data_IF_732447994598
#
_entry.id   IF_732447994598
#
_cell.length_a   1.000
_cell.length_b   1.000
_cell.length_c   1.000
_cell.angle_alpha   90.00
_cell.angle_beta   90.00
_cell.angle_gamma   90.00
#
_symmetry.space_group_name_H-M   'P 1'
#
loop_
_entity.id
_entity.type
_entity.pdbx_description
1 polymer ?
#
# COMPACT_ATOMS: atom_id res chain seq x y z
N UNK A 1 -2.36 13.98 12.03
CA UNK A 1 -1.16 15.19 12.75
C UNK A 1 -0.15 13.91 13.21
N UNK A 2 1.02 14.12 13.12
CA UNK A 2 1.68 13.59 14.81
C UNK A 2 1.70 14.21 16.00
N UNK A 3 2.40 13.81 17.00
CA UNK A 3 2.43 13.89 18.51
C UNK A 3 3.11 15.32 18.57
N UNK A 4 4.16 15.20 17.45
CA UNK A 4 5.21 16.66 17.40
C UNK A 4 4.64 17.23 16.48
N UNK A 5 3.93 17.01 15.91
CA UNK A 5 3.00 18.51 15.22
C UNK A 5 2.21 19.69 15.64
N UNK A 6 1.32 18.39 16.45
CA UNK A 6 0.77 18.78 17.28
C UNK A 6 1.09 20.04 18.33
N UNK A 7 2.63 19.59 19.04
CA UNK A 7 3.49 20.04 20.05
C UNK A 7 4.03 21.74 18.93
N UNK A 8 4.24 21.17 18.29
CA UNK A 8 5.26 22.42 17.67
C UNK A 8 3.90 23.26 17.03
N UNK A 9 2.59 23.19 16.79
CA UNK A 9 1.76 24.31 16.96
C UNK A 9 1.65 24.60 17.93
N UNK A 10 1.29 24.05 19.24
CA UNK A 10 1.05 25.24 20.28
C UNK A 10 2.30 26.06 20.73
N UNK A 11 3.53 25.55 20.17
CA UNK A 11 4.58 26.40 20.42
C UNK A 11 4.10 27.79 19.38
N UNK A 12 4.17 27.73 18.21
CA UNK A 12 3.97 28.81 17.41
C UNK A 12 2.51 29.54 17.45
N UNK A 13 1.98 29.12 18.08
CA UNK A 13 0.52 29.40 18.67
C UNK A 13 -0.30 29.38 17.53
N UNK A 14 -0.60 28.40 16.73
CA UNK A 14 -1.10 27.60 15.74
C UNK A 14 -2.55 27.44 15.93
N UNK A 15 -2.12 26.35 17.47
CA UNK A 15 -3.43 25.83 18.03
C UNK A 15 -3.04 26.35 19.90
N UNK A 16 -4.47 26.53 20.32
CA UNK A 16 -4.62 26.27 21.74
C UNK A 16 -3.71 25.08 23.00
N UNK A 17 -3.16 24.93 23.82
CA UNK A 17 -2.93 24.33 24.76
C UNK A 17 -4.58 23.32 25.05
N UNK A 18 -5.51 24.03 25.10
CA UNK A 18 -6.53 23.47 25.11
C UNK A 18 -7.09 22.72 24.02
N UNK A 19 -7.19 22.95 23.03
CA UNK A 19 -7.08 22.47 21.72
C UNK A 19 -6.39 20.48 21.58
N UNK A 20 -4.70 21.50 22.26
CA UNK A 20 -3.88 20.03 21.62
C UNK A 20 -4.15 19.06 22.86
N UNK A 21 -4.41 19.58 24.35
CA UNK A 21 -5.43 18.82 25.09
C UNK A 21 -6.38 17.71 25.12
N UNK A 22 -7.31 18.40 23.85
CA UNK A 22 -8.68 17.85 23.08
C UNK A 22 -8.31 16.65 22.46
N UNK A 23 -6.59 16.85 21.40
CA UNK A 23 -5.94 15.66 20.83
C UNK A 23 -5.57 14.72 21.01
N UNK A 24 -5.08 15.30 22.30
CA UNK A 24 -4.21 14.00 23.23
C UNK A 24 -5.51 13.35 23.89
N UNK A 25 -6.19 14.08 24.67
CA UNK A 25 -7.61 12.91 25.34
C UNK A 25 -8.43 12.26 24.47
N UNK A 26 -8.19 12.11 23.38
CA UNK A 26 -9.19 12.28 22.33
C UNK A 26 -9.05 9.92 22.35
N UNK A 27 -10.28 9.26 22.79
CA UNK A 27 -10.06 7.95 22.75
C UNK A 27 -9.64 7.76 21.98
N UNK A 28 -8.48 6.14 22.06
CA UNK A 28 -8.45 5.46 21.10
C UNK A 28 -8.72 4.94 19.83
N UNK A 29 -10.24 4.74 20.31
CA UNK A 29 -11.25 4.28 19.11
C UNK A 29 -12.52 5.08 19.62
N UNK A 30 -13.21 5.28 18.25
CA UNK A 30 -15.10 5.23 18.50
C UNK A 30 -16.11 4.23 18.23
N UNK A 31 -16.42 4.46 19.78
CA UNK A 31 -17.66 3.19 19.44
C UNK A 31 -18.69 3.41 19.03
N UNK A 32 -19.18 2.70 17.98
CA UNK A 32 -20.53 3.26 17.29
C UNK A 32 -21.08 1.51 16.98
N UNK A 33 -21.19 0.88 18.56
CA UNK A 33 -22.11 -0.06 18.57
C UNK A 33 -22.19 -1.57 17.78
N UNK A 34 -21.87 -1.34 16.48
CA UNK A 34 -22.08 -2.15 15.77
C UNK A 34 -20.03 -2.10 15.10
N UNK A 35 -19.38 -1.40 15.57
CA UNK A 35 -17.57 -1.16 14.76
C UNK A 35 -16.96 0.14 15.91
N UNK A 36 -15.78 -0.41 16.31
CA UNK A 36 -14.96 0.43 16.99
C UNK A 36 -13.94 1.02 15.86
N UNK A 37 -14.02 2.19 15.06
CA UNK A 37 -12.97 2.85 14.62
C UNK A 37 -11.71 3.69 15.60
N UNK A 38 -10.54 2.68 14.67
CA UNK A 38 -9.35 2.99 15.44
C UNK A 38 -8.69 4.67 15.04
N UNK A 39 -9.30 5.36 15.93
CA UNK A 39 -9.21 6.98 16.06
C UNK A 39 -7.52 7.29 16.14
N UNK A 40 -6.30 6.43 16.65
CA UNK A 40 -4.96 6.28 16.75
C UNK A 40 -4.07 5.56 15.73
N UNK A 41 -5.13 4.85 15.05
CA UNK A 41 -4.23 4.27 14.02
C UNK A 41 -2.98 5.18 13.18
N UNK A 42 -3.33 6.12 12.55
CA UNK A 42 -2.30 7.08 12.16
C UNK A 42 -1.13 7.30 13.27
N UNK A 43 -1.55 7.59 14.66
CA UNK A 43 -0.34 8.11 15.69
C UNK A 43 0.66 6.50 15.57
N UNK A 44 -0.11 5.49 15.76
CA UNK A 44 0.93 4.09 16.40
C UNK A 44 1.10 3.76 15.13
N UNK A 45 1.11 3.69 13.65
CA UNK A 45 1.58 3.58 12.31
C UNK A 45 1.81 3.69 11.48
N UNK A 46 1.51 5.42 11.59
CA UNK A 46 1.60 6.30 10.47
C UNK A 46 0.81 6.34 9.08
N UNK A 47 -0.47 5.27 9.24
CA UNK A 47 -1.37 5.48 8.19
C UNK A 47 -2.88 5.52 9.12
N UNK A 48 -3.77 5.99 8.44
CA UNK A 48 -5.01 5.67 8.76
C UNK A 48 -6.04 4.59 8.54
N UNK A 49 -6.64 4.62 9.44
CA UNK A 49 -7.73 3.19 8.96
C UNK A 49 -8.01 2.59 7.90
N UNK A 50 -8.07 1.80 7.68
CA UNK A 50 -8.94 1.73 5.96
C UNK A 50 -9.49 0.90 6.21
N UNK A 51 -10.71 0.59 5.01
CA UNK A 51 -11.74 -0.67 5.28
C UNK A 51 -11.95 -1.35 4.47
N UNK A 52 -12.18 -2.42 5.27
CA UNK A 52 -12.23 -3.74 4.40
C UNK A 52 -13.60 -3.88 3.81
N UNK A 53 -14.69 -3.17 2.81
CA UNK A 53 -15.54 -3.14 2.25
C UNK A 53 -16.01 -4.88 1.92
N UNK A 54 -15.60 -5.90 1.80
CA UNK A 54 -16.37 -6.80 1.43
C UNK A 54 -17.22 -7.65 2.62
N UNK A 55 -18.10 -7.70 2.07
CA UNK A 55 -18.70 -8.41 3.43
C UNK A 55 -19.92 -7.50 4.44
N UNK A 56 -19.59 -6.43 4.75
CA UNK A 56 -19.71 -5.20 5.06
C UNK A 56 -21.24 -4.32 5.05
N UNK A 57 -22.55 -4.98 5.99
CA UNK A 57 -23.26 -4.70 5.67
C UNK A 57 -23.77 -2.82 5.04
N UNK A 58 -24.31 -2.65 4.13
CA UNK A 58 -24.17 -1.06 3.18
C UNK A 58 -24.63 -0.30 4.36
N UNK A 59 -25.51 0.05 5.27
CA UNK A 59 -25.57 0.91 6.27
C UNK A 59 -24.57 0.84 7.43
N UNK A 60 -23.36 0.11 7.25
CA UNK A 60 -22.97 0.27 8.04
C UNK A 60 -21.38 0.59 7.35
N UNK A 61 -21.09 0.52 5.51
CA UNK A 61 -20.21 1.20 5.06
C UNK A 61 -20.42 2.45 4.88
N UNK A 62 -21.52 2.93 4.56
CA UNK A 62 -21.69 3.92 4.72
C UNK A 62 -21.43 5.05 5.75
N UNK A 63 -21.95 4.53 6.89
CA UNK A 63 -21.18 5.20 7.80
C UNK A 63 -19.53 5.49 8.75
N UNK A 64 -19.32 4.09 7.97
CA UNK A 64 -17.43 4.16 8.34
C UNK A 64 -16.89 5.08 7.99
N UNK A 65 -17.28 5.10 6.64
CA UNK A 65 -16.64 6.05 5.62
C UNK A 65 -16.85 7.26 5.59
N UNK A 66 -18.05 7.71 6.30
CA UNK A 66 -18.44 8.96 6.52
C UNK A 66 -17.59 9.63 7.61
N UNK A 67 -17.36 8.66 8.77
CA UNK A 67 -17.01 8.93 9.87
C UNK A 67 -15.33 9.05 10.00
N UNK A 68 -14.75 7.73 9.07
CA UNK A 68 -13.37 8.12 8.68
C UNK A 68 -13.03 9.09 8.35
N UNK A 69 -13.52 9.68 7.12
CA UNK A 69 -13.53 11.00 6.25
C UNK A 69 -13.60 12.28 7.12
N UNK A 70 -14.33 12.29 7.88
CA UNK A 70 -14.58 13.48 9.55
C UNK A 70 -13.62 13.37 9.93
N UNK A 71 -12.94 12.31 10.06
CA UNK A 71 -11.73 12.26 10.99
C UNK A 71 -10.75 12.27 10.47
N UNK A 72 -10.56 12.17 9.25
CA UNK A 72 -9.05 12.08 8.52
C UNK A 72 -8.63 13.00 7.35
N UNK A 73 -9.94 13.60 7.07
CA UNK A 73 -10.17 13.68 5.85
C UNK A 73 -9.75 13.41 4.63
N UNK A 74 -9.32 12.12 4.35
CA UNK A 74 -9.51 11.30 3.25
C UNK A 74 -9.81 9.96 4.12
N UNK A 75 -10.32 8.84 2.94
CA UNK A 75 -10.78 7.87 3.08
C UNK A 75 -10.30 6.61 2.45
N UNK A 76 -9.63 5.25 3.08
CA UNK A 76 -9.43 3.81 1.59
C UNK A 76 -10.44 3.02 2.08
N UNK A 77 -10.61 2.50 0.94
CA UNK A 77 -11.73 1.22 0.92
C UNK A 77 -11.42 0.17 0.48
N UNK A 78 -10.90 -1.43 0.67
CA UNK A 78 -10.43 -2.17 -0.53
C UNK A 78 -11.66 -3.45 -0.74
N UNK A 79 -11.69 -3.79 -1.66
CA UNK A 79 -12.52 -4.80 -1.75
C UNK A 79 -13.99 -4.47 -1.88
N UNK A 80 -14.18 -3.26 -2.54
CA UNK A 80 -15.44 -2.42 -2.90
C UNK A 80 -16.11 -3.35 -3.82
N UNK A 81 -17.39 -3.24 -4.22
CA UNK A 81 -18.42 -3.21 -4.75
C UNK A 81 -18.84 -2.28 -5.42
N UNK A 82 -19.17 -2.31 -6.73
CA UNK A 82 -20.18 -1.16 -7.69
C UNK A 82 -20.78 -0.58 -6.72
N UNK A 83 -22.33 -1.70 -6.60
CA UNK A 83 -23.13 -1.28 -5.67
C UNK A 83 -23.16 -0.65 -4.07
N UNK A 84 -21.72 -0.76 -3.69
CA UNK A 84 -21.50 -0.15 -2.75
C UNK A 84 -20.72 1.29 -2.64
N UNK A 85 -20.36 0.88 -3.99
CA UNK A 85 -20.07 2.89 -4.04
C UNK A 85 -20.97 3.58 -4.56
N UNK A 86 -21.73 3.44 -5.36
CA UNK A 86 -22.86 4.00 -5.38
C UNK A 86 -23.85 4.26 -4.21
N UNK A 87 -24.01 3.39 -3.24
CA UNK A 87 -24.23 3.85 -1.56
C UNK A 87 -23.83 5.20 -0.97
N UNK A 88 -22.28 5.24 -1.32
CA UNK A 88 -21.53 5.43 -0.63
C UNK A 88 -21.70 6.92 -1.11
N UNK A 89 -21.39 6.79 -2.77
CA UNK A 89 -21.24 7.91 -2.75
C UNK A 89 -22.55 9.20 -2.77
N UNK A 90 -24.34 9.33 -2.86
CA UNK A 90 -24.94 9.62 -2.27
C UNK A 90 -24.58 10.25 -1.41
N UNK A 91 -24.12 9.93 0.20
CA UNK A 91 -23.38 10.49 1.22
C UNK A 91 -22.34 11.26 1.20
N UNK A 92 -21.23 11.04 0.28
CA UNK A 92 -19.60 11.24 -0.05
C UNK A 92 -19.65 11.42 -1.30
N UNK A 93 -20.14 12.54 -1.94
CA UNK A 93 -20.30 12.81 -3.05
C UNK A 93 -18.99 13.00 -4.00
N UNK A 94 -17.44 13.09 -3.49
CA UNK A 94 -16.36 12.98 -3.57
C UNK A 94 -15.75 12.11 -3.55
N UNK A 95 -16.27 10.75 -3.62
CA UNK A 95 -15.82 9.50 -3.35
C UNK A 95 -15.50 8.93 -4.93
N UNK A 96 -14.12 8.37 -5.27
CA UNK A 96 -14.21 7.49 -6.19
C UNK A 96 -13.74 6.32 -6.23
N UNK A 97 -14.52 5.44 -7.74
CA UNK A 97 -14.18 4.27 -7.24
C UNK A 97 -13.43 3.54 -8.50
N UNK A 98 -12.20 2.72 -8.21
CA UNK A 98 -11.36 1.78 -9.80
C UNK A 98 -12.33 0.50 -9.55
N UNK A 99 -12.67 0.34 -10.18
CA UNK A 99 -13.63 -0.77 -10.90
C UNK A 99 -11.94 -2.31 -11.05
N UNK A 100 -11.08 -1.70 -11.49
CA UNK A 100 -9.75 -2.77 -11.65
C UNK A 100 -9.43 -3.63 -10.19
N UNK A 101 -8.78 -2.33 -9.16
CA UNK A 101 -8.45 -2.65 -7.91
C UNK A 101 -9.63 -2.82 -7.22
N UNK A 102 -10.91 -2.34 -7.66
CA UNK A 102 -12.01 -2.64 -6.28
C UNK A 102 -12.01 -1.62 -5.27
N UNK A 103 -11.19 -0.57 -5.39
CA UNK A 103 -10.70 0.35 -4.58
C UNK A 103 -11.42 1.79 -4.48
N UNK A 104 -12.34 2.04 -3.33
CA UNK A 104 -13.09 2.76 -2.95
C UNK A 104 -12.44 4.00 -1.99
N UNK A 105 -12.27 5.44 -2.39
CA UNK A 105 -11.72 6.33 -2.21
C UNK A 105 -12.02 7.63 -2.00
N UNK A 106 -11.91 8.65 -0.99
CA UNK A 106 -11.68 9.82 -1.17
C UNK A 106 -9.72 10.13 -0.69
N UNK A 107 -9.06 11.28 -1.36
CA UNK A 107 -7.63 11.10 -1.22
C UNK A 107 -7.61 12.30 -1.04
N UNK A 108 -6.96 13.31 -0.37
CA UNK A 108 -6.43 14.90 -0.19
C UNK A 108 -6.37 15.75 -0.99
N UNK A 109 -6.58 16.68 -1.46
CA UNK A 109 -5.94 17.16 -2.76
C UNK A 109 -4.42 17.75 -2.56
N UNK A 110 -3.09 17.60 -3.51
CA UNK A 110 -2.31 18.11 -2.84
C UNK A 110 -1.37 17.43 -2.35
N UNK A 111 -1.80 16.27 -2.01
CA UNK A 111 -1.11 14.74 -1.56
C UNK A 111 0.44 14.86 -2.27
N UNK A 112 1.37 15.10 -1.71
CA UNK A 112 3.17 15.09 -1.40
C UNK A 112 3.11 13.23 -2.04
N UNK A 113 3.88 12.85 -2.81
CA UNK A 113 3.92 11.38 -3.52
C UNK A 113 5.59 11.49 -3.48
N UNK A 114 6.70 10.59 -2.23
CA UNK A 114 7.82 10.55 -2.17
C UNK A 114 8.50 9.33 -2.08
N UNK A 115 10.10 9.14 -2.52
CA UNK A 115 10.23 7.91 -2.88
C UNK A 115 10.35 7.23 -4.61
N UNK A 116 10.18 5.51 -4.53
CA UNK A 116 9.69 5.09 -5.82
C UNK A 116 9.55 3.50 -4.83
N UNK A 117 8.49 3.08 -5.51
CA UNK A 117 8.05 1.52 -5.40
C UNK A 117 7.93 1.25 -7.34
N UNK A 118 8.06 -0.04 -7.24
CA UNK A 118 8.36 -0.77 -8.81
C UNK A 118 6.91 -1.98 -8.67
N UNK A 119 5.82 -2.07 -9.31
CA UNK A 119 5.06 -2.42 -9.01
C UNK A 119 4.83 -3.57 -10.60
N UNK A 120 5.16 -4.86 -10.34
CA UNK A 120 5.48 -6.10 -11.75
C UNK A 120 4.43 -7.03 -11.08
N UNK A 121 3.59 -7.02 -12.59
CA UNK A 121 2.96 -8.66 -13.15
C UNK A 121 3.62 -9.30 -13.68
N UNK A 122 3.32 -10.62 -13.66
CA UNK A 122 3.94 -11.84 -14.62
C UNK A 122 2.88 -11.73 -15.07
N UNK A 123 1.61 -11.60 -15.69
CA UNK A 123 0.61 -11.22 -16.87
C UNK A 123 -0.60 -10.36 -16.44
N UNK A 124 -1.51 -9.80 -17.40
CA UNK A 124 -2.75 -9.01 -17.42
C UNK A 124 -3.54 -9.35 -16.47
N UNK A 125 -3.84 -10.84 -15.98
CA UNK A 125 -4.88 -11.12 -14.80
C UNK A 125 -4.56 -10.85 -13.78
N UNK A 126 -3.17 -10.33 -13.76
CA UNK A 126 -2.39 -10.10 -11.91
C UNK A 126 -2.83 -8.60 -11.80
N UNK A 127 -2.96 -7.62 -12.86
CA UNK A 127 -3.23 -6.28 -12.60
C UNK A 127 -3.99 -6.14 -11.61
N UNK A 128 -5.44 -6.54 -11.52
CA UNK A 128 -6.57 -6.16 -10.58
C UNK A 128 -5.55 -6.16 -9.14
N UNK A 129 -4.90 -7.09 -8.41
CA UNK A 129 -4.32 -7.54 -7.27
C UNK A 129 -3.10 -5.93 -7.07
N UNK A 130 -2.65 -6.02 -8.53
CA UNK A 130 -1.32 -5.08 -8.69
C UNK A 130 -1.79 -3.88 -8.98
N UNK A 131 -3.09 -3.04 -9.06
CA UNK A 131 -3.48 -2.42 -9.07
C UNK A 131 -4.09 -1.94 -7.61
N UNK A 132 -4.59 -2.83 -6.26
CA UNK A 132 -5.12 -3.08 -5.44
C UNK A 132 -3.59 -2.14 -4.41
N UNK A 133 -2.73 -3.25 -5.13
CA UNK A 133 -0.90 -2.72 -4.39
C UNK A 133 -0.78 -1.15 -4.51
N UNK A 134 -0.62 -0.99 -5.53
CA UNK A 134 0.01 0.36 -6.18
C UNK A 134 -1.33 1.47 -5.72
N UNK A 135 -2.34 1.49 -5.82
CA UNK A 135 -3.23 2.66 -5.46
C UNK A 135 -3.25 2.84 -3.73
N UNK A 136 -2.98 1.49 -2.95
CA UNK A 136 -2.50 1.65 -1.88
C UNK A 136 -1.42 2.39 -1.55
N UNK A 137 -0.17 1.76 -2.15
CA UNK A 137 1.05 2.75 -2.16
C UNK A 137 1.17 4.25 -2.39
N UNK A 138 0.33 4.52 -3.83
CA UNK A 138 -0.07 5.91 -3.69
C UNK A 138 -0.98 6.98 -2.96
N UNK A 139 -2.06 6.07 -1.89
CA UNK A 139 -2.63 6.57 -1.58
C UNK A 139 -1.83 7.07 0.19
N UNK A 140 -0.83 6.36 0.58
CA UNK A 140 -0.39 6.15 1.43
C UNK A 140 1.22 6.88 1.34
N UNK A 141 0.91 7.77 -0.09
CA UNK A 141 2.21 8.59 -0.31
C UNK A 141 3.41 8.43 -0.84
N UNK A 142 3.17 6.94 -1.62
CA UNK A 142 4.25 6.60 -2.34
C UNK A 142 4.32 6.74 -3.86
N UNK A 143 5.29 7.22 -4.83
CA UNK A 143 5.53 7.33 -5.87
C UNK A 143 5.75 5.80 -6.56
N UNK A 144 4.66 5.70 -7.22
CA UNK A 144 4.65 4.34 -8.17
C UNK A 144 5.18 3.80 -9.79
N UNK A 145 5.88 3.55 -10.18
CA UNK A 145 5.95 2.39 -11.34
C UNK A 145 5.40 1.67 -11.89
N UNK A 146 4.49 1.25 -12.07
CA UNK A 146 3.60 -0.10 -13.04
C UNK A 146 4.52 -0.43 -14.34
N UNK A 147 4.80 -1.90 -13.81
CA UNK A 147 5.50 -2.43 -15.26
C UNK A 147 4.55 -3.88 -15.17
N UNK A 148 3.93 -3.55 -15.87
CA UNK A 148 2.77 -4.82 -16.00
C UNK A 148 3.09 -6.08 -17.18
N UNK A 149 2.85 -7.13 -17.52
CA UNK A 149 2.87 -8.04 -18.16
C UNK A 149 4.67 -8.33 -18.68
N UNK A 150 5.31 -8.53 -17.75
CA UNK A 150 6.85 -9.28 -17.53
C UNK A 150 6.77 -10.45 -16.80
N UNK A 151 6.01 -11.34 -17.30
CA UNK A 151 6.01 -12.84 -16.71
C UNK A 151 7.72 -13.40 -17.69
N UNK A 152 7.81 -14.44 -16.61
CA UNK A 152 9.52 -15.38 -16.90
C UNK A 152 9.09 -15.97 -18.56
N UNK A 153 7.52 -16.24 -19.32
CA UNK A 153 7.41 -16.94 -20.04
C UNK A 153 8.19 -16.14 -21.32
N UNK A 154 8.72 -14.63 -21.13
CA UNK A 154 8.94 -13.69 -21.82
C UNK A 154 10.23 -13.29 -21.10
N UNK A 155 11.04 -13.51 -20.33
CA UNK A 155 12.13 -12.74 -19.77
C UNK A 155 12.92 -10.95 -20.56
N UNK A 156 12.92 -11.19 -21.83
CA UNK A 156 13.47 -9.68 -22.31
C UNK A 156 12.18 -8.79 -22.40
N UNK A 157 10.73 -8.85 -21.88
CA UNK A 157 10.00 -8.01 -21.43
C UNK A 157 10.19 -7.31 -19.86
N UNK A 158 10.44 -8.28 -19.08
CA UNK A 158 11.49 -7.74 -17.77
C UNK A 158 13.02 -7.33 -17.81
N UNK A 159 13.98 -7.58 -18.92
CA UNK A 159 15.12 -7.33 -18.79
C UNK A 159 15.13 -5.82 -19.51
N UNK A 160 14.06 -5.81 -20.38
CA UNK A 160 14.19 -4.14 -20.91
C UNK A 160 13.29 -3.41 -19.64
N UNK A 161 12.77 -3.64 -18.83
CA UNK A 161 12.51 -2.64 -17.80
C UNK A 161 13.39 -2.84 -16.18
N UNK A 162 14.75 -3.69 -16.58
CA UNK A 162 15.47 -3.51 -14.91
C UNK A 162 15.45 -2.12 -14.38
N UNK A 163 16.66 -1.77 -15.52
CA UNK A 163 16.84 0.40 -14.73
C UNK A 163 15.73 0.56 -13.68
N UNK A 164 14.33 0.59 -14.32
CA UNK A 164 13.51 0.98 -13.73
C UNK A 164 13.34 0.81 -12.46
N UNK A 165 13.31 -0.76 -12.23
CA UNK A 165 12.81 -2.07 -11.41
C UNK A 165 13.65 -1.76 -10.34
N UNK A 166 15.18 -1.51 -10.77
CA UNK A 166 16.52 -1.68 -9.88
C UNK A 166 16.63 -0.01 -9.20
N UNK A 167 16.41 0.91 -10.06
CA UNK A 167 15.94 2.77 -8.60
C UNK A 167 14.70 2.50 -7.63
N UNK A 168 13.74 1.53 -8.08
CA UNK A 168 12.74 1.14 -6.81
C UNK A 168 13.83 0.98 -5.07
N UNK A 169 12.65 1.84 -4.30
CA UNK A 169 13.29 1.31 -3.11
C UNK A 169 13.04 -0.03 -2.23
N UNK A 170 11.70 -0.13 -2.83
CA UNK A 170 11.33 -1.52 -3.29
C UNK A 170 10.35 -1.79 -3.84
N UNK A 171 10.49 -3.53 -4.55
CA UNK A 171 9.60 -3.85 -5.71
C UNK A 171 8.68 -4.63 -5.42
N UNK A 172 7.47 -4.51 -5.84
CA UNK A 172 6.18 -5.56 -5.29
C UNK A 172 6.23 -6.13 -6.62
N UNK A 173 6.11 -7.62 -6.22
CA UNK A 173 5.93 -8.98 -7.41
C UNK A 173 4.64 -9.75 -7.30
N UNK A 174 3.90 -9.34 -8.51
CA UNK A 174 2.83 -9.89 -8.76
C UNK A 174 2.62 -10.84 -9.79
N UNK A 175 1.90 -12.61 -8.75
CA UNK A 175 2.21 -13.40 -10.18
C UNK A 175 0.98 -14.36 -9.34
N UNK A 176 0.63 -14.87 -10.33
CA UNK A 176 -0.51 -16.43 -10.27
C UNK A 176 0.49 -17.80 -10.73
N UNK A 177 -0.79 -18.77 -11.19
CA UNK A 177 0.23 -19.87 -11.35
C UNK A 177 1.46 -20.28 -10.73
N UNK A 178 2.87 -20.48 -11.01
CA UNK A 178 3.85 -20.98 -10.13
C UNK A 178 4.42 -19.75 -9.51
N UNK A 179 4.28 -18.41 -9.71
CA UNK A 179 4.89 -17.39 -9.35
C UNK A 179 6.31 -17.17 -9.19
N UNK A 180 7.08 -17.55 -9.97
CA UNK A 180 8.13 -17.72 -10.43
C UNK A 180 9.07 -16.38 -10.12
N UNK A 181 8.07 -14.99 -11.02
CA UNK A 181 8.62 -13.97 -11.17
C UNK A 181 8.83 -12.95 -10.07
N UNK A 182 8.84 -13.86 -8.69
CA UNK A 182 9.19 -13.03 -7.96
C UNK A 182 10.55 -13.27 -7.38
N UNK A 183 11.16 -14.63 -7.44
CA UNK A 183 12.47 -15.38 -7.73
C UNK A 183 12.87 -14.62 -8.90
N UNK A 184 13.00 -14.36 -9.96
CA UNK A 184 13.59 -13.96 -10.35
C UNK A 184 14.16 -12.41 -10.78
N UNK A 185 12.89 -11.25 -9.93
CA UNK A 185 12.92 -9.88 -10.22
C UNK A 185 13.77 -9.91 -8.24
N UNK A 186 13.82 -11.02 -7.82
CA UNK A 186 14.92 -11.12 -6.45
C UNK A 186 16.49 -11.11 -6.56
N UNK A 187 16.76 -11.93 -8.03
CA UNK A 187 18.03 -12.58 -8.31
C UNK A 187 18.26 -11.17 -9.19
N UNK A 188 17.74 -10.12 -9.50
CA UNK A 188 18.25 -9.12 -10.37
C UNK A 188 18.54 -8.01 -9.49
N UNK A 189 17.91 -7.95 -8.15
CA UNK A 189 17.62 -6.19 -7.38
C UNK A 189 18.20 -6.53 -6.43
N UNK A 190 19.33 -5.34 -5.79
CA UNK A 190 19.60 -5.28 -4.70
C UNK A 190 18.56 -4.70 -3.53
N UNK A 191 17.41 -4.62 -4.18
CA UNK A 191 16.36 -3.83 -2.94
C UNK A 191 15.08 -5.22 -2.31
N UNK A 192 14.68 -4.95 -1.44
CA UNK A 192 13.23 -5.64 -1.08
C UNK A 192 11.86 -6.16 -1.87
N UNK A 193 11.73 -7.57 -1.92
CA UNK A 193 10.56 -7.68 -2.78
C UNK A 193 9.52 -7.94 -2.12
N UNK A 194 8.39 -7.60 -2.28
CA UNK A 194 7.26 -7.75 -1.82
C UNK A 194 6.64 -8.82 -3.11
N UNK A 195 6.80 -10.10 -2.46
CA UNK A 195 6.12 -11.68 -3.12
C UNK A 195 3.98 -11.18 -2.95
N UNK A 196 3.54 -11.02 -4.32
CA UNK A 196 2.13 -11.40 -3.95
C UNK A 196 1.53 -12.41 -4.65
N UNK A 197 1.22 -13.66 -4.23
CA UNK A 197 1.17 -14.94 -4.94
C UNK A 197 -0.77 -14.42 -5.32
N UNK A 198 -1.00 -14.33 -6.65
CA UNK A 198 -2.43 -13.90 -6.83
C UNK A 198 -3.46 -15.59 -6.81
N UNK A 199 -4.34 -15.81 -7.07
CA UNK A 199 -5.29 -16.81 -7.04
C UNK A 199 -5.59 -16.76 -8.56
N UNK A 200 -4.98 -16.29 -9.71
CA UNK A 200 -4.55 -16.30 -11.00
C UNK A 200 -4.18 -17.82 -11.46
N UNK A 201 -5.03 -19.11 -12.65
CA UNK A 201 -4.89 -19.98 -12.27
C UNK A 201 -5.58 -21.12 -12.91
N UNK A 202 -5.04 -22.70 -13.00
CA UNK A 202 -5.88 -23.71 -13.03
C UNK A 202 -5.49 -24.90 -12.60
N UNK A 203 -5.84 -25.76 -12.60
CA UNK A 203 -6.00 -26.99 -12.29
C UNK A 203 -4.67 -26.67 -11.25
N UNK A 204 -3.51 -27.42 -10.69
CA UNK A 204 -3.02 -27.39 -9.49
C UNK A 204 -2.23 -26.26 -9.58
N UNK A 205 -2.57 -25.18 -9.70
CA UNK A 205 -2.52 -23.75 -8.99
C UNK A 205 -3.21 -23.90 -7.34
N UNK A 206 -3.95 -24.21 -7.70
CA UNK A 206 -5.20 -24.50 -6.26
C UNK A 206 -5.50 -23.17 -5.27
N UNK A 207 -5.60 -22.08 -6.61
CA UNK A 207 -6.30 -20.85 -6.09
C UNK A 207 -5.33 -19.82 -5.55
N UNK A 208 -3.86 -19.91 -5.91
CA UNK A 208 -2.87 -19.62 -6.09
C UNK A 208 -1.94 -20.23 -4.99
N UNK A 209 -2.31 -21.46 -4.22
CA UNK A 209 -1.41 -21.91 -3.58
C UNK A 209 -0.04 -22.18 -4.08
N UNK A 210 -0.14 -22.85 -5.14
CA UNK A 210 1.30 -23.30 -6.17
C UNK A 210 2.36 -21.94 -6.06
N UNK A 211 1.72 -20.72 -6.30
CA UNK A 211 2.49 -19.56 -6.54
C UNK A 211 3.02 -18.98 -4.64
N UNK A 212 2.22 -19.12 -3.81
CA UNK A 212 2.46 -19.27 -2.41
C UNK A 212 3.28 -19.93 -2.45
N UNK A 213 3.13 -21.01 -2.57
CA UNK A 213 4.44 -22.29 -2.00
C UNK A 213 5.63 -22.15 -2.56
N UNK A 214 5.81 -21.06 -3.67
CA UNK A 214 7.04 -21.33 -4.81
C UNK A 214 7.28 -19.92 -3.83
N UNK A 215 7.04 -18.89 -3.87
CA UNK A 215 7.28 -17.91 -3.42
C UNK A 215 8.10 -17.67 -2.22
N UNK A 216 7.27 -18.54 -0.94
CA UNK A 216 7.84 -19.08 0.59
C UNK A 216 9.00 -19.61 0.11
N UNK A 217 9.18 -20.91 -0.89
CA UNK A 217 10.43 -21.54 -1.14
C UNK A 217 11.49 -20.95 -1.78
N UNK A 218 11.41 -19.82 -1.74
CA UNK A 218 12.42 -18.83 -3.12
C UNK A 218 13.40 -18.87 -2.49
N UNK A 219 14.94 -19.20 -3.28
CA UNK A 219 16.53 -18.97 -2.90
C UNK A 219 16.67 -18.00 -3.13
N UNK A 220 15.92 -16.87 -3.78
CA UNK A 220 16.60 -15.59 -3.79
C UNK A 220 16.13 -14.75 -2.51
N UNK A 221 17.35 -14.53 -1.61
CA UNK A 221 17.05 -13.76 -0.70
C UNK A 221 16.58 -12.16 -0.77
N UNK A 222 15.63 -11.66 0.24
CA UNK A 222 15.05 -10.46 0.37
C UNK A 222 13.72 -10.13 -0.32
N UNK A 223 13.23 -11.49 -0.47
CA UNK A 223 11.88 -11.89 -0.37
C UNK A 223 10.87 -11.88 0.83
N UNK A 224 9.65 -10.94 0.88
CA UNK A 224 8.67 -11.11 1.86
C UNK A 224 7.36 -11.40 1.29
N UNK A 225 7.06 -12.17 1.64
CA UNK A 225 5.82 -13.15 0.90
C UNK A 225 4.26 -12.79 1.21
N UNK A 226 3.25 -11.83 0.92
CA UNK A 226 1.88 -11.45 1.94
C UNK A 226 0.62 -12.57 1.35
N UNK A 227 -0.19 -12.69 2.03
CA UNK A 227 -0.85 -13.56 1.27
C UNK A 227 -1.47 -13.27 -0.09
N UNK A 228 -2.26 -14.82 -0.51
CA UNK A 228 -2.93 -14.46 -1.78
C UNK A 228 -3.93 -13.64 -1.65
N UNK A 229 -3.71 -13.00 -2.97
CA UNK A 229 -4.15 -11.77 -3.45
C UNK A 229 -4.21 -10.24 -2.26
N UNK A 230 -3.60 -10.77 -1.97
CA UNK A 230 -3.40 -9.36 -0.99
C UNK A 230 -2.91 -7.90 -1.45
N UNK A 231 -2.73 -7.67 -2.46
CA UNK A 231 -2.36 -5.87 -3.04
C UNK A 231 -2.19 -5.14 -2.09
N UNK A 232 -3.32 -5.03 -1.23
CA UNK A 232 -3.32 -4.06 -0.03
C UNK A 232 -1.92 -4.45 1.17
N UNK A 233 -1.60 -5.24 1.60
CA UNK A 233 -1.13 -5.62 2.36
C UNK A 233 0.39 -5.55 2.00
N UNK A 234 0.37 -6.04 0.82
CA UNK A 234 2.04 -5.48 0.00
C UNK A 234 2.44 -3.93 -0.25
N UNK A 235 1.45 -3.24 -0.95
CA UNK A 235 1.48 -1.73 -0.94
C UNK A 235 1.63 -1.16 0.13
N UNK A 236 1.28 -1.81 1.72
CA UNK A 236 1.45 -0.97 3.03
C UNK A 236 2.54 -0.93 3.19
N UNK A 237 3.09 -2.73 3.18
CA UNK A 237 4.38 -2.77 3.42
C UNK A 237 5.47 -2.15 2.49
N UNK A 238 5.59 -2.38 1.03
CA UNK A 238 6.07 -1.07 0.45
C UNK A 238 6.31 0.32 0.68
N UNK A 239 5.14 0.58 1.29
CA UNK A 239 5.27 2.09 1.29
C UNK A 239 5.91 2.34 2.61
N UNK A 240 6.00 1.63 3.98
CA UNK A 240 6.70 1.76 4.67
C UNK A 240 8.17 1.50 4.67
N UNK A 241 8.88 0.46 3.69
CA UNK A 241 9.91 0.33 3.94
C UNK A 241 10.46 1.75 2.39
N UNK A 242 9.70 2.11 1.75
CA UNK A 242 9.88 3.32 0.94
C UNK A 242 10.33 4.47 1.93
N UNK A 243 9.27 4.51 2.88
CA UNK A 243 9.56 5.53 4.01
C UNK A 243 10.78 5.78 4.63
N UNK A 244 11.55 4.57 4.77
CA UNK A 244 13.04 4.43 5.48
C UNK A 244 13.66 5.19 4.83
N UNK A 245 14.32 5.26 3.50
CA UNK A 245 14.89 5.72 2.71
C UNK A 245 14.73 6.97 2.23
N UNK A 246 13.60 7.62 2.94
CA UNK A 246 13.77 9.24 2.80
C UNK A 246 13.70 10.02 4.00
N UNK A 247 13.32 9.19 5.52
CA UNK A 247 13.33 9.67 6.56
C UNK A 247 14.48 9.92 7.15
N UNK A 248 15.47 9.13 6.41
CA UNK A 248 16.99 8.99 7.19
C UNK A 248 17.61 10.47 6.14
N UNK A 249 17.02 10.92 5.27
CA UNK A 249 17.34 12.07 4.23
C UNK A 249 16.93 13.72 5.15
N UNK A 250 16.47 13.56 5.90
CA UNK A 250 16.30 14.98 7.06
C UNK A 250 17.20 16.07 6.95
N UNK A 251 17.52 17.24 6.57
CA UNK A 251 18.26 18.29 6.79
C UNK A 251 19.50 18.53 7.36
N UNK A 252 20.21 17.12 7.78
CA UNK A 252 21.54 16.74 8.54
C UNK A 252 22.60 15.76 7.55
N UNK A 253 22.45 16.15 6.21
CA UNK A 253 23.21 15.27 5.55
C UNK A 253 24.59 14.82 5.69
N UNK A 254 24.83 13.81 6.32
CA UNK A 254 25.40 13.07 6.21
C UNK A 254 25.53 11.69 5.16
N UNK A 255 26.03 11.79 3.98
CA UNK A 255 25.73 10.97 2.92
C UNK A 255 26.32 9.75 3.53
N UNK A 256 25.56 8.62 3.90
CA UNK A 256 25.79 7.52 3.92
C UNK A 256 25.75 7.00 2.64
N UNK A 257 26.20 7.16 1.92
CA UNK A 257 26.85 6.53 0.78
C UNK A 257 27.53 5.16 1.33
N UNK A 258 26.41 4.32 0.75
CA UNK A 258 26.51 2.93 0.83
C UNK A 258 27.85 2.67 -0.64
N UNK A 259 28.72 2.77 -0.24
CA UNK A 259 30.01 2.60 -1.12
C UNK A 259 30.06 1.56 -1.92
N UNK A 260 29.40 1.55 -2.63
CA UNK A 260 29.77 0.57 -4.16
C UNK A 260 31.60 0.25 -3.98
N UNK A 261 32.18 -0.66 -3.21
CA UNK A 261 33.35 -0.39 -3.19
C UNK A 261 33.24 -1.60 -4.86
N UNK A 262 33.96 -1.27 -5.50
CA UNK A 262 34.27 -1.90 -7.50
C UNK A 262 34.94 -3.33 -6.42
N UNK A 263 34.68 -4.47 -6.71
CA UNK A 263 35.74 -5.51 -6.78
C UNK A 263 35.84 -5.73 -8.13
N UNK A 264 37.08 -5.09 -7.84
CA UNK A 264 38.26 -5.42 -9.40
C UNK A 264 39.26 -7.22 -8.95
#
# INVERSE_FOLDING_TARGET
>A
METRDVLEQVKTGIISIEEAEKYFKKQPFEELGYAKLDTHRQIRSGFPEVVFCSGKPDQYLVNIFLRLYEENGEVLGTRAQAAQYELVKEALPQVSYDEVSHILKVEKAGKIRQGKIAVCTAGTADIPVAEEAAQTAEYFGSNVERIYDVGVSGLHRLLSKLDGIQEANCVIAVAGMEGALASVIGGLVSRPVIAVPTSVGYGASLNGLSALLTMINSCANGIAVVNIDNGYGAGYIATQINRLGYSYGGENGTDIIFGMQQWN
#
